data_IF_249929640082
#
_entry.id   IF_249929640082
#
_cell.length_a   1.000
_cell.length_b   1.000
_cell.length_c   1.000
_cell.angle_alpha   90.00
_cell.angle_beta   90.00
_cell.angle_gamma   90.00
#
_symmetry.space_group_name_H-M   'P 1'
#
loop_
_entity.id
_entity.type
_entity.pdbx_description
1 polymer ?
#
# COMPACT_ATOMS: atom_id res chain seq x y z
N UNK A 1 10.08 1.42 -2.64
CA UNK A 1 10.72 1.69 -0.51
C UNK A 1 10.78 0.11 -0.65
N UNK A 2 12.16 0.09 0.04
CA UNK A 2 12.10 -1.21 0.70
C UNK A 2 11.47 -1.61 1.85
N UNK A 3 10.21 -1.14 2.39
CA UNK A 3 9.24 -1.38 3.10
C UNK A 3 8.17 -2.09 2.06
N UNK A 4 7.55 -1.54 0.70
CA UNK A 4 6.86 -1.97 0.07
C UNK A 4 7.40 -3.41 -0.96
N UNK A 5 8.77 -3.47 -0.61
CA UNK A 5 9.56 -4.78 -1.61
C UNK A 5 8.94 -5.93 -0.68
N UNK A 6 9.16 -5.69 0.56
CA UNK A 6 9.04 -6.32 2.10
C UNK A 6 7.78 -7.52 1.30
N UNK A 7 6.92 -6.04 1.65
CA UNK A 7 5.19 -6.58 1.97
C UNK A 7 4.91 -7.67 -0.10
N UNK A 8 5.79 -7.50 -0.82
CA UNK A 8 5.14 -7.81 -1.79
C UNK A 8 6.03 -9.29 -2.13
N UNK A 9 7.17 -9.35 -1.30
CA UNK A 9 7.87 -10.67 -1.26
C UNK A 9 7.30 -10.91 -0.49
N UNK A 10 6.18 -11.13 0.10
CA UNK A 10 5.66 -12.25 1.41
C UNK A 10 4.56 -13.05 0.63
N UNK A 11 3.98 -14.05 1.11
CA UNK A 11 3.14 -14.51 0.20
C UNK A 11 1.62 -14.06 1.00
N UNK A 12 0.80 -14.09 0.30
CA UNK A 12 -0.96 -13.73 0.29
C UNK A 12 -1.31 -12.79 -0.57
N UNK A 13 -2.68 -12.43 -0.24
CA UNK A 13 -3.38 -11.97 -1.15
C UNK A 13 -2.79 -10.11 -0.92
N UNK A 14 -3.65 -9.21 -1.93
CA UNK A 14 -3.30 -7.69 -1.64
C UNK A 14 -4.11 -7.27 -0.58
N UNK A 15 -5.51 -8.15 -0.23
CA UNK A 15 -5.64 -7.98 1.25
C UNK A 15 -5.08 -7.80 2.45
N UNK A 16 -4.45 -8.92 2.20
CA UNK A 16 -3.31 -9.50 3.77
C UNK A 16 -2.02 -9.02 3.94
N UNK A 17 -1.57 -8.16 2.49
CA UNK A 17 -0.56 -7.16 2.62
C UNK A 17 -0.88 -6.29 3.10
N UNK A 18 -2.18 -5.56 2.52
CA UNK A 18 -2.95 -3.94 3.14
C UNK A 18 -3.27 -4.43 4.57
N UNK A 19 -3.14 -5.44 5.61
CA UNK A 19 -4.36 -5.66 6.92
C UNK A 19 -2.60 -5.85 7.74
N UNK A 20 -1.82 -6.58 7.29
CA UNK A 20 -0.42 -6.60 7.58
C UNK A 20 0.43 -5.22 7.50
N UNK A 21 0.59 -4.15 6.35
CA UNK A 21 0.79 -2.81 6.70
C UNK A 21 0.18 -1.91 7.62
N UNK A 22 -1.18 -2.15 7.81
CA UNK A 22 -1.83 -1.28 8.61
C UNK A 22 -1.77 -1.77 10.23
N UNK A 23 -1.03 -2.93 10.68
CA UNK A 23 -0.71 -3.68 11.46
C UNK A 23 0.60 -2.63 12.51
N UNK A 24 1.42 -3.01 11.19
CA UNK A 24 2.98 -1.89 11.07
C UNK A 24 2.43 -0.86 11.37
N UNK A 25 1.98 0.19 10.64
CA UNK A 25 1.40 1.42 10.74
C UNK A 25 0.81 1.67 12.02
N UNK A 26 -0.53 1.22 12.37
CA UNK A 26 -1.28 1.40 13.20
C UNK A 26 -1.46 1.22 14.27
N UNK A 27 -0.76 -0.27 14.16
CA UNK A 27 -0.87 -1.31 15.60
C UNK A 27 -2.20 -2.21 15.53
N UNK A 28 -2.91 -2.24 14.48
CA UNK A 28 -4.18 -2.64 14.42
C UNK A 28 -4.51 -3.15 13.20
N UNK A 29 -5.58 -4.47 12.77
CA UNK A 29 -5.71 -4.37 11.70
C UNK A 29 -6.65 -3.89 10.59
N UNK A 30 -6.59 -4.16 9.04
CA UNK A 30 -7.42 -3.12 8.87
C UNK A 30 -8.61 -3.49 8.81
N UNK A 31 -10.02 -2.15 8.66
CA UNK A 31 -10.94 -3.03 8.40
C UNK A 31 -11.68 -3.22 7.20
N UNK A 32 -12.85 -3.16 6.62
CA UNK A 32 -13.43 -3.76 5.68
C UNK A 32 -13.11 -2.43 4.98
N UNK A 33 -14.00 -1.72 4.83
CA UNK A 33 -14.09 -0.28 4.63
C UNK A 33 -12.56 0.09 3.98
N UNK A 34 -11.30 0.13 4.85
CA UNK A 34 -10.30 0.22 4.79
C UNK A 34 -9.63 -0.40 3.68
N UNK A 35 -9.96 -1.97 3.65
CA UNK A 35 -9.70 -2.37 2.47
C UNK A 35 -10.22 -2.27 1.26
N UNK A 36 -11.33 -1.85 0.91
CA UNK A 36 -12.25 -1.58 -0.35
C UNK A 36 -11.40 -0.02 -0.44
N UNK A 37 -11.10 1.01 0.00
CA UNK A 37 -10.82 2.28 -0.38
C UNK A 37 -9.29 2.10 -0.72
N UNK A 38 -8.30 1.51 0.22
CA UNK A 38 -6.84 1.20 -0.09
C UNK A 38 -6.73 0.23 -1.62
N UNK A 39 -7.83 -0.72 -1.66
CA UNK A 39 -7.69 -1.59 -3.10
C UNK A 39 -8.14 -0.80 -4.33
N UNK A 40 -8.71 0.27 -4.13
CA UNK A 40 -9.32 1.04 -5.18
C UNK A 40 -8.59 1.64 -5.12
N UNK A 41 -7.65 3.04 -4.40
CA UNK A 41 -6.42 3.65 -4.57
C UNK A 41 -5.74 3.48 -5.02
N UNK A 42 -4.96 1.82 -4.90
CA UNK A 42 -4.09 1.26 -5.35
C UNK A 42 -4.21 0.73 -7.09
N UNK A 43 -5.68 0.76 -7.09
CA UNK A 43 -5.99 0.40 -8.75
C UNK A 43 -5.86 1.79 -9.36
N UNK A 44 -6.33 2.79 -8.43
CA UNK A 44 -6.05 4.32 -9.26
C UNK A 44 -4.59 4.18 -9.65
N UNK A 45 -3.62 4.13 -8.66
CA UNK A 45 -1.98 4.52 -8.83
C UNK A 45 -2.08 3.69 -10.19
N UNK A 46 -1.77 2.02 -9.94
CA UNK A 46 -1.50 1.28 -11.15
C UNK A 46 -1.92 2.04 -12.54
N UNK A 47 -3.04 2.32 -12.32
CA UNK A 47 -3.63 2.80 -14.10
C UNK A 47 -2.68 4.25 -14.01
N UNK A 48 -2.58 5.14 -13.63
CA UNK A 48 -1.89 6.43 -13.39
C UNK A 48 -0.47 5.99 -14.18
N UNK A 49 0.05 5.14 -13.44
CA UNK A 49 1.36 5.07 -13.73
C UNK A 49 1.56 3.89 -15.18
N UNK A 50 0.77 3.24 -15.58
CA UNK A 50 0.83 2.46 -17.04
C UNK A 50 1.23 2.96 -18.00
N UNK A 51 1.23 4.69 -17.93
CA UNK A 51 1.54 4.69 -19.13
C UNK A 51 3.24 5.77 -19.04
N UNK A 52 3.65 5.23 -18.15
CA UNK A 52 4.97 5.91 -17.64
C UNK A 52 5.98 4.97 -17.07
N UNK A 53 4.90 3.62 -16.86
CA UNK A 53 6.13 2.15 -16.24
C UNK A 53 5.18 1.12 -16.96
N UNK A 54 5.61 0.60 -18.07
CA UNK A 54 5.38 -0.68 -18.69
C UNK A 54 5.21 -1.93 -18.23
N UNK A 55 6.40 -2.24 -17.33
CA UNK A 55 6.75 -3.02 -16.61
C UNK A 55 5.54 -3.62 -15.57
N UNK A 56 4.34 -4.55 -16.01
CA UNK A 56 3.59 -4.48 -14.85
C UNK A 56 4.27 -4.92 -13.41
N UNK A 57 5.24 -5.39 -13.24
CA UNK A 57 5.58 -5.96 -11.82
C UNK A 57 6.75 -4.34 -11.20
N UNK A 58 7.35 -4.08 -12.01
CA UNK A 58 7.65 -2.49 -11.60
C UNK A 58 6.46 -1.27 -11.41
N UNK A 59 5.44 -1.23 -11.92
CA UNK A 59 4.18 -0.71 -11.85
C UNK A 59 3.58 -0.76 -10.29
N UNK A 60 3.57 -2.57 -10.04
CA UNK A 60 2.77 -2.94 -8.73
C UNK A 60 3.76 -2.16 -7.71
N UNK A 61 5.19 -2.45 -7.51
CA UNK A 61 5.86 -2.02 -6.64
C UNK A 61 6.08 -0.42 -6.27
N UNK A 62 5.62 -0.06 -7.64
CA UNK A 62 5.81 1.32 -7.34
C UNK A 62 4.31 1.73 -6.69
N UNK A 63 3.18 1.44 -7.07
CA UNK A 63 2.27 1.68 -6.64
C UNK A 63 2.16 1.07 -4.92
N UNK A 64 2.82 0.31 -4.72
CA UNK A 64 2.36 -0.13 -3.57
C UNK A 64 3.28 1.29 -2.56
N UNK A 65 4.56 1.31 -2.92
CA UNK A 65 5.19 2.14 -2.52
C UNK A 65 5.03 3.49 -1.99
N UNK A 66 3.65 3.92 -3.24
CA UNK A 66 2.64 4.67 -2.98
C UNK A 66 1.94 5.20 -1.97
N UNK A 67 1.19 3.78 -1.92
CA UNK A 67 0.51 3.54 -0.63
C UNK A 67 1.29 3.64 0.44
N UNK A 68 2.11 2.81 0.48
CA UNK A 68 3.24 2.70 2.00
C UNK A 68 3.40 4.47 2.24
N UNK A 69 3.85 5.16 1.54
CA UNK A 69 4.57 6.23 1.53
C UNK A 69 3.04 6.78 2.43
N UNK A 70 1.65 7.04 1.72
CA UNK A 70 0.54 7.53 1.99
C UNK A 70 0.15 7.30 3.40
N UNK A 71 0.04 6.16 3.96
CA UNK A 71 -0.29 5.06 5.37
C UNK A 71 0.88 5.74 6.22
N UNK A 72 1.93 5.52 5.90
CA UNK A 72 2.78 6.05 7.14
C UNK A 72 3.04 7.76 7.26
N UNK A 73 2.63 8.77 6.10
CA UNK A 73 2.37 10.07 6.38
C UNK A 73 1.73 10.35 7.37
N UNK A 74 0.35 9.19 7.02
CA UNK A 74 -0.96 9.55 8.03
C UNK A 74 -0.24 9.41 9.24
N UNK A 75 0.41 8.43 9.31
CA UNK A 75 0.29 7.81 10.53
C UNK A 75 1.19 8.28 11.66
N UNK A 76 2.24 9.17 11.24
CA UNK A 76 3.57 10.46 11.24
C UNK A 76 2.30 11.42 11.94
N UNK A 77 1.70 12.16 10.61
CA UNK A 77 0.61 13.15 11.05
C UNK A 77 0.01 13.00 12.35
N UNK A 78 -0.79 11.96 12.38
CA UNK A 78 -1.73 11.30 14.15
C UNK A 78 -1.06 11.17 15.31
N UNK A 79 0.19 11.04 14.54
CA UNK A 79 1.72 10.90 16.37
C UNK A 79 2.14 12.05 16.69
N UNK A 80 2.01 12.93 15.66
CA UNK A 80 2.62 14.77 15.79
C UNK A 80 1.60 15.22 16.81
N UNK A 81 -0.07 15.32 17.41
CA UNK A 81 -0.70 15.92 17.29
C UNK A 81 -0.27 15.17 18.97
#
# INVERSE_FOLDING_TARGET
SHFASRLLAEEGSDEQRMDRMYRLAYGRGITGDETRSQLDFLAKVEKALADSEADPAARRQEAWSVLCHTVLASNEFVYVK
#
